data_IF_041241191844
#
_entry.id   IF_041241191844
#
_cell.length_a   1.000
_cell.length_b   1.000
_cell.length_c   1.000
_cell.angle_alpha   90.00
_cell.angle_beta   90.00
_cell.angle_gamma   90.00
#
_symmetry.space_group_name_H-M   'P 1'
#
loop_
_entity.id
_entity.type
_entity.pdbx_description
1 polymer ?
#
# COMPACT_ATOMS: atom_id res chain seq x y z
N UNK A 1 -14.06 -3.70 1.28
CA UNK A 1 -12.89 -4.44 1.77
C UNK A 1 -12.71 -6.06 1.78
N UNK A 2 -11.83 -6.92 2.19
CA UNK A 2 -12.02 -8.18 2.20
C UNK A 2 -11.79 -8.66 3.63
N UNK A 3 -12.41 -9.32 4.28
CA UNK A 3 -12.13 -9.89 5.52
C UNK A 3 -13.38 -9.36 6.51
N UNK A 4 -13.66 -9.87 7.35
CA UNK A 4 -15.06 -9.83 8.35
C UNK A 4 -14.26 -8.48 9.38
N UNK A 5 -15.10 -7.85 9.71
CA UNK A 5 -15.36 -6.28 10.37
C UNK A 5 -15.07 -7.05 12.05
N UNK A 6 -14.20 -7.14 12.34
CA UNK A 6 -13.78 -8.47 13.80
C UNK A 6 -12.21 -7.41 14.28
N UNK A 7 -11.44 -7.82 15.23
CA UNK A 7 -10.24 -6.79 15.93
C UNK A 7 -9.42 -7.73 15.13
N UNK A 8 -9.32 -9.13 15.30
CA UNK A 8 -7.96 -10.09 14.73
C UNK A 8 -8.26 -9.73 13.38
N UNK A 9 -8.83 -8.73 12.46
CA UNK A 9 -8.41 -8.51 10.76
C UNK A 9 -8.12 -7.21 10.95
N UNK A 10 -7.44 -6.59 12.08
CA UNK A 10 -6.93 -5.45 12.45
C UNK A 10 -5.54 -5.31 12.03
N UNK A 11 -4.63 -4.77 11.53
CA UNK A 11 -3.46 -4.73 11.40
C UNK A 11 -2.52 -3.45 12.13
N UNK A 12 -1.29 -3.41 12.01
CA UNK A 12 -0.06 -4.84 11.69
C UNK A 12 -0.43 -6.34 11.77
N UNK A 13 -0.45 -6.79 10.90
CA UNK A 13 -0.52 -8.55 11.52
C UNK A 13 0.54 -9.16 11.76
N UNK A 14 0.96 -10.10 12.88
CA UNK A 14 1.89 -10.05 13.25
C UNK A 14 2.14 -11.86 13.32
N UNK A 15 3.30 -11.91 12.83
CA UNK A 15 3.58 -13.66 12.83
C UNK A 15 5.20 -13.83 13.44
N UNK A 16 5.44 -14.85 13.59
CA UNK A 16 6.67 -15.41 13.86
C UNK A 16 7.25 -16.51 13.18
N UNK A 17 8.92 -16.10 12.47
CA UNK A 17 9.38 -17.44 11.33
C UNK A 17 9.49 -18.44 12.43
N UNK A 18 9.79 -19.58 12.12
CA UNK A 18 10.33 -20.45 12.26
C UNK A 18 11.38 -20.88 12.78
N UNK A 19 12.59 -19.78 12.32
CA UNK A 19 13.58 -19.18 13.10
C UNK A 19 13.09 -18.03 14.43
N UNK A 20 12.48 -17.94 14.46
CA UNK A 20 12.01 -17.08 16.09
C UNK A 20 11.49 -16.22 15.59
N UNK A 21 12.48 -14.88 14.16
CA UNK A 21 12.03 -13.38 13.80
C UNK A 21 10.48 -13.14 13.95
N UNK A 22 10.08 -12.02 14.76
CA UNK A 22 8.96 -11.37 14.22
C UNK A 22 8.52 -10.62 13.28
N UNK A 23 7.54 -10.70 12.65
CA UNK A 23 7.21 -9.72 11.66
C UNK A 23 5.90 -9.45 11.99
N UNK A 24 5.95 -7.80 11.79
CA UNK A 24 5.10 -6.94 11.48
C UNK A 24 4.93 -6.53 10.31
N UNK A 25 3.32 -6.75 9.12
CA UNK A 25 3.20 -6.38 8.24
C UNK A 25 1.38 -5.61 8.28
N UNK A 26 1.69 -4.45 7.44
CA UNK A 26 0.50 -3.76 7.37
C UNK A 26 0.50 -4.24 5.26
N UNK A 27 -1.01 -3.73 5.16
CA UNK A 27 -0.90 -3.70 3.64
C UNK A 27 -2.48 -2.83 3.40
N UNK A 28 -2.12 -2.27 2.21
CA UNK A 28 -2.95 -1.15 1.78
C UNK A 28 -3.54 -1.85 0.17
N UNK A 29 -4.52 -2.21 0.02
CA UNK A 29 -4.97 -2.98 -1.31
C UNK A 29 -5.80 -3.90 -0.89
N UNK A 30 -6.30 -4.73 -2.15
CA UNK A 30 -6.82 -6.09 -2.46
C UNK A 30 -6.25 -7.06 -3.32
N UNK A 31 -6.26 -8.42 -2.66
CA UNK A 31 -5.47 -9.18 -3.20
C UNK A 31 -6.97 -10.21 -4.08
N UNK A 32 -7.01 -10.50 -5.74
CA UNK A 32 -7.84 -10.87 -6.32
C UNK A 32 -7.29 -12.81 -5.94
N UNK A 33 -6.23 -13.07 -6.26
CA UNK A 33 -6.09 -14.42 -5.82
C UNK A 33 -5.91 -14.85 -4.26
N UNK A 34 -6.39 -14.51 -3.79
CA UNK A 34 -6.74 -14.58 -1.86
C UNK A 34 -6.73 -16.06 -2.02
N UNK A 35 -7.72 -16.75 -2.30
CA UNK A 35 -8.20 -18.53 -2.37
C UNK A 35 -7.10 -19.21 -2.65
N UNK A 36 -6.62 -19.00 -4.29
CA UNK A 36 -5.11 -19.63 -4.56
C UNK A 36 -4.54 -19.42 -3.22
N UNK A 37 -3.90 -18.57 -2.67
CA UNK A 37 -2.67 -17.92 -1.63
C UNK A 37 -3.43 -18.87 -0.27
N UNK A 38 -4.52 -18.78 0.23
CA UNK A 38 -5.10 -19.63 1.13
C UNK A 38 -5.11 -20.94 1.11
N UNK A 39 -5.02 -21.45 -0.41
CA UNK A 39 -5.04 -22.85 -0.38
C UNK A 39 -3.47 -23.50 -0.32
N UNK A 40 -2.59 -22.45 -0.63
CA UNK A 40 -1.17 -22.98 -0.77
C UNK A 40 -0.71 -22.76 0.94
N UNK A 41 -1.63 -21.70 1.26
CA UNK A 41 -1.12 -22.09 2.91
C UNK A 41 -1.62 -23.40 3.41
N UNK A 42 -2.60 -23.40 3.27
CA UNK A 42 -3.04 -24.88 4.02
C UNK A 42 -2.17 -26.12 3.61
N UNK A 43 -1.92 -26.03 1.90
CA UNK A 43 -0.75 -27.27 1.36
C UNK A 43 0.39 -27.31 2.08
N UNK A 44 1.05 -25.89 2.40
CA UNK A 44 2.10 -26.00 2.99
C UNK A 44 2.42 -26.03 4.39
N UNK A 45 0.95 -26.65 5.00
CA UNK A 45 0.74 -26.55 6.54
C UNK A 45 1.37 -25.40 7.15
N UNK A 46 1.04 -24.30 6.51
CA UNK A 46 1.54 -23.03 7.39
C UNK A 46 -0.11 -22.63 8.57
N UNK A 47 -1.37 -22.94 7.89
CA UNK A 47 -2.48 -22.66 8.07
C UNK A 47 -2.95 -23.84 8.51
N UNK A 48 -2.80 -25.00 9.84
CA UNK A 48 -3.46 -25.88 10.25
C UNK A 48 -5.21 -25.60 10.33
N UNK A 49 -6.57 -26.52 10.13
CA UNK A 49 -7.55 -26.39 10.12
C UNK A 49 -8.34 -26.05 11.41
N UNK A 50 -7.85 -25.97 12.25
CA UNK A 50 -7.91 -25.83 13.83
C UNK A 50 -7.71 -24.56 14.22
N UNK A 51 -6.49 -23.51 13.41
CA UNK A 51 -6.65 -22.05 13.74
C UNK A 51 -7.74 -21.47 12.91
N UNK A 52 -8.66 -20.41 13.77
CA UNK A 52 -9.11 -19.83 12.99
C UNK A 52 -8.63 -19.11 11.71
N UNK A 53 -8.94 -20.12 10.41
CA UNK A 53 -8.78 -19.44 9.20
C UNK A 53 -8.40 -18.15 8.72
N UNK A 54 -7.35 -17.49 8.39
CA UNK A 54 -6.79 -16.67 7.89
C UNK A 54 -7.82 -16.16 7.29
N UNK A 55 -8.25 -14.68 7.74
CA UNK A 55 -10.00 -14.85 7.19
C UNK A 55 -9.75 -12.97 6.18
N UNK A 56 -8.64 -12.78 6.37
CA UNK A 56 -7.89 -11.19 5.37
C UNK A 56 -6.76 -11.67 4.35
N UNK A 57 -6.88 -11.49 3.16
CA UNK A 57 -5.42 -11.34 2.63
C UNK A 57 -4.58 -11.17 3.22
N UNK A 58 -4.47 -9.72 4.12
CA UNK A 58 -3.10 -9.51 4.86
C UNK A 58 -2.68 -10.30 5.59
N UNK A 59 -3.37 -11.31 6.67
CA UNK A 59 -3.29 -12.72 7.41
C UNK A 59 -2.36 -13.79 6.47
N UNK A 60 -3.06 -14.09 5.02
CA UNK A 60 -2.61 -14.83 4.15
C UNK A 60 -1.04 -14.90 3.74
N UNK A 61 -0.89 -13.17 3.34
CA UNK A 61 0.23 -12.97 2.78
C UNK A 61 1.50 -12.95 4.27
N UNK A 62 1.17 -12.62 5.09
CA UNK A 62 1.59 -12.37 6.47
C UNK A 62 2.30 -13.77 6.71
N UNK A 63 1.36 -15.09 6.58
CA UNK A 63 1.68 -16.19 7.20
C UNK A 63 2.45 -16.96 6.09
N UNK A 64 2.29 -16.77 4.79
CA UNK A 64 3.46 -17.38 3.71
C UNK A 64 4.66 -16.58 3.49
N UNK A 65 4.35 -15.03 3.79
CA UNK A 65 6.27 -14.64 4.30
C UNK A 65 7.03 -15.21 5.29
N UNK A 66 6.46 -15.44 6.55
CA UNK A 66 6.89 -16.16 7.57
C UNK A 66 7.17 -17.24 7.69
N UNK A 67 6.11 -17.93 6.86
CA UNK A 67 6.66 -19.21 6.73
C UNK A 67 7.72 -19.53 5.36
N UNK A 68 7.82 -18.86 4.32
CA UNK A 68 9.03 -18.21 3.70
C UNK A 68 10.19 -17.88 4.10
N UNK A 69 10.27 -17.62 5.07
CA UNK A 69 11.62 -17.04 5.48
C UNK A 69 12.47 -18.00 7.00
N UNK A 70 11.70 -19.00 6.70
CA UNK A 70 12.26 -20.34 7.51
C UNK A 70 13.54 -20.67 7.86
N UNK A 71 14.08 -20.66 6.56
CA UNK A 71 15.63 -21.04 6.38
C UNK A 71 16.20 -20.10 5.70
N UNK A 72 16.15 -18.44 5.34
CA UNK A 72 16.47 -17.42 4.76
C UNK A 72 15.79 -16.39 5.17
N UNK A 73 16.29 -15.03 4.50
CA UNK A 73 16.29 -13.93 4.65
C UNK A 73 14.37 -13.32 4.36
N UNK A 74 14.28 -12.37 5.59
CA UNK A 74 12.47 -11.91 4.99
C UNK A 74 12.86 -11.29 3.85
N UNK A 75 13.45 -10.60 3.10
CA UNK A 75 13.54 -10.00 1.75
C UNK A 75 13.82 -11.20 1.01
N UNK A 76 14.58 -12.28 0.94
CA UNK A 76 14.83 -13.26 -0.41
C UNK A 76 13.20 -14.19 0.12
N UNK A 77 12.40 -14.02 1.22
CA UNK A 77 11.36 -15.08 1.04
C UNK A 77 9.83 -13.92 0.53
N UNK A 78 10.18 -12.61 0.78
CA UNK A 78 9.29 -11.95 -0.14
C UNK A 78 9.62 -11.23 -1.72
N UNK A 79 11.00 -11.72 -1.67
CA UNK A 79 11.06 -11.38 -3.32
C UNK A 79 10.87 -13.02 -3.92
N UNK A 80 10.20 -14.03 -3.18
CA UNK A 80 9.77 -15.15 -3.84
C UNK A 80 8.11 -15.20 -3.51
N UNK A 81 7.75 -14.33 -2.56
CA UNK A 81 6.00 -14.07 -2.62
C UNK A 81 6.06 -13.07 -3.21
N UNK A 82 5.99 -12.29 -3.47
CA UNK A 82 5.71 -10.66 -4.31
C UNK A 82 5.26 -11.05 -5.66
N UNK A 83 5.94 -11.82 -6.29
CA UNK A 83 5.47 -12.29 -8.10
C UNK A 83 4.31 -13.09 -7.59
N UNK A 84 4.16 -13.64 -6.75
CA UNK A 84 2.77 -14.67 -6.88
C UNK A 84 1.76 -13.95 -6.12
N UNK A 85 1.72 -12.89 -5.76
CA UNK A 85 0.54 -11.76 -5.23
C UNK A 85 -0.19 -11.08 -6.76
N UNK A 86 -1.41 -11.10 -6.78
CA UNK A 86 -2.37 -11.06 -7.71
C UNK A 86 -3.21 -9.99 -7.15
N UNK A 87 -3.51 -8.64 -7.85
CA UNK A 87 -4.43 -7.31 -7.53
C UNK A 87 -3.20 -6.26 -7.06
N UNK A 88 -3.79 -5.38 -6.18
CA UNK A 88 -3.47 -4.14 -5.60
C UNK A 88 -3.24 -4.16 -4.73
N UNK A 89 -1.66 -3.94 -4.03
CA UNK A 89 -0.90 -4.16 -2.75
C UNK A 89 -0.01 -3.17 -2.78
N UNK A 90 -0.11 -2.88 -1.62
CA UNK A 90 1.17 -1.88 -0.72
C UNK A 90 1.21 -2.43 0.27
N UNK A 91 2.76 -3.33 0.57
CA UNK A 91 2.98 -3.64 1.78
C UNK A 91 4.35 -2.58 2.82
N UNK A 92 3.79 -2.81 3.44
CA UNK A 92 4.92 -1.90 4.27
C UNK A 92 4.96 -3.07 5.70
N UNK A 93 6.44 -3.60 5.66
CA UNK A 93 6.59 -4.62 6.65
C UNK A 93 8.32 -4.95 7.27
N UNK A 94 7.81 -5.36 8.72
CA UNK A 94 9.37 -5.08 8.92
C UNK A 94 10.08 -6.09 10.19
N UNK A 95 10.81 -6.55 10.42
CA UNK A 95 11.95 -7.25 11.39
C UNK A 95 12.35 -6.50 12.15
N UNK A 96 12.57 -7.10 13.28
CA UNK A 96 13.89 -6.07 14.57
C UNK A 96 14.63 -5.27 13.68
N UNK A 97 15.38 -5.01 12.58
CA UNK A 97 16.17 -4.55 12.20
C UNK A 97 15.84 -3.60 10.83
N UNK A 98 14.91 -4.19 10.31
CA UNK A 98 14.79 -3.37 8.80
C UNK A 98 13.10 -3.67 8.56
N UNK A 99 13.05 -2.35 7.76
CA UNK A 99 11.46 -1.99 7.47
C UNK A 99 12.44 -2.25 5.52
N UNK A 100 10.97 -2.62 5.71
CA UNK A 100 10.10 -3.35 3.90
C UNK A 100 9.14 -2.83 3.30
N UNK A 101 8.96 -2.19 2.23
CA UNK A 101 7.77 -1.17 1.25
C UNK A 101 8.09 -2.29 0.17
N UNK A 102 6.91 -2.63 -0.48
CA UNK A 102 6.68 -3.32 -1.71
C UNK A 102 5.28 -2.52 -2.47
N UNK A 103 5.48 -2.41 -3.50
CA UNK A 103 4.33 -1.40 -4.38
C UNK A 103 3.69 -2.77 -5.52
N UNK A 104 2.69 -3.23 -5.70
CA UNK A 104 2.45 -3.77 -6.96
C UNK A 104 2.96 -3.43 -8.47
N UNK A 105 2.90 -4.80 -8.52
CA UNK A 105 3.81 -4.21 -10.36
C UNK A 105 2.60 -2.89 -11.49
N UNK A 106 1.41 -2.82 -10.83
CA UNK A 106 0.85 -2.20 -11.61
C UNK A 106 0.84 -0.86 -11.10
N UNK A 107 1.18 -0.66 -9.66
CA UNK A 107 1.50 0.81 -8.86
C UNK A 107 -0.06 1.16 -8.44
N UNK A 108 -1.22 0.10 -8.15
CA UNK A 108 -2.86 0.86 -8.08
C UNK A 108 -2.68 2.35 -7.24
N UNK A 109 -2.13 1.63 -5.99
CA UNK A 109 -2.15 2.42 -4.63
C UNK A 109 -0.92 3.04 -4.73
N UNK A 110 -1.07 4.15 -4.32
CA UNK A 110 0.12 5.20 -3.83
C UNK A 110 1.07 4.74 -2.88
N UNK A 111 1.99 4.82 -2.77
CA UNK A 111 3.18 4.49 -1.72
C UNK A 111 4.35 5.67 -1.98
N UNK A 112 5.25 6.13 -0.85
CA UNK A 112 6.13 7.17 -1.12
C UNK A 112 7.08 7.30 -0.17
N UNK A 113 8.10 7.75 -0.39
CA UNK A 113 9.54 7.39 0.56
C UNK A 113 10.18 8.94 1.38
N UNK A 114 9.73 9.06 2.17
CA UNK A 114 10.52 10.35 2.71
C UNK A 114 11.41 9.75 3.42
N UNK A 115 12.10 11.21 3.97
CA UNK A 115 13.30 11.11 5.00
C UNK A 115 13.36 12.13 5.88
N UNK A 116 13.18 11.65 7.25
CA UNK A 116 13.69 12.61 8.33
C UNK A 116 15.10 13.11 8.51
N UNK A 117 14.91 13.59 9.94
CA UNK A 117 16.75 14.24 10.36
C UNK A 117 17.35 12.80 10.46
N UNK A 118 16.81 12.00 10.90
CA UNK A 118 17.20 11.01 11.70
C UNK A 118 16.42 9.03 11.44
N UNK A 119 15.68 9.21 9.48
CA UNK A 119 15.13 8.28 9.86
C UNK A 119 14.84 8.13 8.43
N UNK A 120 14.00 7.36 7.77
CA UNK A 120 13.35 7.11 6.37
C UNK A 120 11.74 6.56 7.05
N UNK A 121 10.58 7.43 6.18
CA UNK A 121 9.37 7.07 6.10
C UNK A 121 8.80 6.61 5.29
N UNK A 122 8.03 5.59 5.00
CA UNK A 122 7.02 5.34 4.15
C UNK A 122 5.41 5.30 3.90
N UNK A 123 4.92 6.23 3.38
CA UNK A 123 3.28 6.48 3.71
C UNK A 123 2.99 6.34 2.34
N UNK A 124 1.42 5.94 2.56
CA UNK A 124 0.47 5.58 0.88
C UNK A 124 0.49 7.28 0.57
N UNK A 125 0.37 8.70 1.23
CA UNK A 125 0.07 9.56 0.79
C UNK A 125 1.10 10.95 1.37
N UNK A 126 1.72 11.67 0.39
CA UNK A 126 2.60 12.43 1.05
C UNK A 126 2.91 13.70 2.29
N UNK A 127 1.04 13.61 2.04
CA UNK A 127 0.37 14.47 3.37
C UNK A 127 1.05 13.86 4.79
N UNK A 128 0.72 12.61 4.91
CA UNK A 128 1.52 11.84 5.80
C UNK A 128 3.22 12.63 6.22
N UNK A 129 3.93 12.59 5.48
CA UNK A 129 5.68 12.99 4.96
C UNK A 129 5.51 14.70 5.80
N UNK A 130 4.84 15.43 4.82
CA UNK A 130 4.57 16.70 5.44
C UNK A 130 4.14 16.87 7.01
N UNK A 131 2.98 15.82 7.55
CA UNK A 131 2.45 16.02 8.80
C UNK A 131 3.44 15.48 9.78
N UNK A 132 4.52 14.91 9.60
CA UNK A 132 5.23 14.48 10.23
C UNK A 132 6.84 15.29 10.47
N UNK A 133 7.24 16.07 9.10
CA UNK A 133 8.05 16.90 9.13
C UNK A 133 9.33 16.12 8.65
N UNK A 134 8.94 14.96 7.18
CA UNK A 134 9.55 14.31 6.33
C UNK A 134 9.80 14.97 4.84
N UNK A 135 10.90 15.15 4.64
CA UNK A 135 11.12 15.72 3.24
C UNK A 135 11.06 14.59 2.29
N UNK A 136 9.90 14.66 1.34
CA UNK A 136 9.76 13.77 -0.04
C UNK A 136 10.79 13.76 -0.85
N UNK A 137 11.16 12.61 -0.94
CA UNK A 137 11.96 11.79 -1.64
C UNK A 137 11.63 11.12 -3.00
N UNK A 138 10.85 10.48 -2.82
CA UNK A 138 10.11 10.02 -4.75
C UNK A 138 8.86 8.90 -4.34
N UNK A 139 7.87 8.73 -4.89
CA UNK A 139 7.37 7.49 -5.18
C UNK A 139 7.81 6.16 -5.22
N UNK A 140 7.86 5.31 -4.41
CA UNK A 140 8.42 3.64 -4.66
C UNK A 140 7.46 3.27 -6.24
N UNK A 141 8.30 2.85 -7.01
CA UNK A 141 7.79 2.41 -8.24
C UNK A 141 6.66 1.19 -8.08
N UNK A 142 6.27 0.73 -9.38
CA UNK A 142 5.16 -0.31 -9.36
C UNK A 142 6.62 -1.72 -9.97
N UNK A 143 5.99 -2.58 -8.98
CA UNK A 143 6.89 -3.65 -8.66
C UNK A 143 7.97 -3.74 -7.70
N UNK A 144 8.25 -2.83 -7.47
CA UNK A 144 9.90 -2.64 -6.24
C UNK A 144 9.37 -2.63 -4.81
N UNK A 145 10.46 -3.39 -4.47
CA UNK A 145 10.84 -4.09 -2.61
C UNK A 145 11.98 -2.70 -2.23
N UNK A 146 11.96 -2.21 -1.20
CA UNK A 146 12.73 -1.38 -0.34
C UNK A 146 13.06 -2.33 0.43
N UNK A 147 14.24 -2.46 1.34
CA UNK A 147 14.50 -2.49 2.35
C UNK A 147 15.41 -1.28 3.07
N UNK A 148 15.27 -1.31 4.44
CA UNK A 148 15.63 0.13 4.63
C UNK A 148 16.25 -0.30 6.11
N UNK A 149 17.29 -0.44 6.31
CA UNK A 149 18.21 -0.90 8.05
C UNK A 149 19.26 0.34 8.48
N UNK A 150 20.05 -0.23 9.03
CA UNK A 150 21.21 0.76 9.65
C UNK A 150 22.30 1.31 8.30
N UNK A 151 22.35 0.47 7.40
CA UNK A 151 23.31 1.26 6.24
C UNK A 151 22.46 1.68 5.00
N UNK A 152 21.56 1.72 5.11
CA UNK A 152 20.75 2.55 4.77
C UNK A 152 19.29 1.94 3.71
N UNK A 153 19.07 2.40 2.43
CA UNK A 153 17.62 1.89 1.72
C UNK A 153 18.64 1.23 0.30
N UNK A 154 18.02 0.13 0.40
CA UNK A 154 18.10 -0.79 -0.99
C UNK A 154 17.15 -1.06 -1.43
N UNK A 155 16.99 -0.85 -3.02
CA UNK A 155 16.18 -0.90 -4.05
C UNK A 155 16.26 -2.29 -4.56
N UNK A 156 14.86 -3.50 -4.75
CA UNK A 156 15.09 -4.37 -5.90
C UNK A 156 13.80 -4.08 -6.25
N UNK A 157 13.81 -5.29 -7.77
CA UNK A 157 12.99 -5.36 -8.51
C UNK A 157 11.52 -6.45 -8.57
N UNK A 158 11.17 -7.16 -8.17
CA UNK A 158 10.18 -7.98 -7.85
C UNK A 158 9.42 -8.67 -9.38
N UNK A 159 9.33 -7.77 -10.26
CA UNK A 159 8.19 -7.55 -11.43
C UNK A 159 8.81 -6.39 -11.84
N UNK A 160 8.59 -6.44 -13.35
CA UNK A 160 8.26 -5.43 -14.87
C UNK A 160 6.91 -4.00 -14.21
N UNK A 161 7.41 -2.96 -14.51
CA UNK A 161 6.22 -2.44 -13.96
C UNK A 161 5.03 -2.18 -15.17
N UNK A 162 4.49 -2.48 -14.71
CA UNK A 162 2.55 -2.07 -15.94
C UNK A 162 1.80 -1.30 -15.02
N UNK A 163 2.23 0.14 -15.17
CA UNK A 163 1.37 0.97 -14.36
C UNK A 163 0.07 1.13 -14.91
N UNK A 164 -0.93 0.97 -13.85
CA UNK A 164 -2.69 1.41 -13.68
C UNK A 164 -3.33 1.81 -12.47
N UNK A 165 -2.87 2.81 -12.37
CA UNK A 165 -2.70 4.37 -11.11
C UNK A 165 -4.23 4.34 -10.87
N UNK A 166 -4.77 4.25 -9.86
CA UNK A 166 -6.38 4.09 -9.53
C UNK A 166 -6.37 5.85 -9.70
N UNK A 167 -7.43 5.86 -10.45
CA UNK A 167 -8.34 7.27 -10.67
C UNK A 167 -8.88 7.91 -8.83
N UNK A 168 -9.48 6.90 -8.89
CA UNK A 168 -10.44 7.28 -7.20
C UNK A 168 -9.17 8.00 -6.53
N UNK A 169 -7.88 7.88 -6.62
CA UNK A 169 -6.90 8.60 -5.43
C UNK A 169 -7.22 9.81 -5.86
N UNK A 170 -7.18 10.28 -6.99
CA UNK A 170 -7.25 12.16 -7.47
C UNK A 170 -9.23 12.15 -7.35
N UNK A 171 -10.21 11.68 -7.99
CA UNK A 171 -11.30 12.06 -7.64
C UNK A 171 -12.26 12.36 -6.21
N UNK A 172 -11.63 11.33 -4.92
CA UNK A 172 -12.03 11.45 -4.05
C UNK A 172 -11.16 10.80 -2.47
N UNK A 173 -10.27 9.79 -2.95
CA UNK A 173 -10.01 9.04 -1.87
C UNK A 173 -9.02 9.92 -1.13
N UNK A 174 -7.95 10.23 -1.68
CA UNK A 174 -6.85 10.98 -1.39
C UNK A 174 -6.92 11.95 -0.59
N UNK A 175 -5.98 12.82 0.37
CA UNK A 175 -6.15 14.14 0.74
C UNK A 175 -5.98 14.96 -0.30
N UNK A 176 -6.84 16.45 -0.35
CA UNK A 176 -6.23 16.86 -1.56
C UNK A 176 -5.18 17.76 -1.23
N UNK A 177 -4.11 17.94 -0.37
CA UNK A 177 -2.69 18.21 -0.12
C UNK A 177 -1.68 17.38 -0.27
N UNK A 178 -2.14 16.05 -0.80
CA UNK A 178 -1.24 14.82 -1.41
C UNK A 178 -0.73 15.24 -2.63
N UNK A 179 0.24 15.00 -3.42
CA UNK A 179 0.65 14.83 -4.51
C UNK A 179 1.53 13.24 -4.84
N UNK A 180 0.60 13.13 -5.58
CA UNK A 180 0.70 11.25 -6.38
C UNK A 180 1.07 11.49 -7.76
N UNK A 181 2.34 10.79 -7.59
CA UNK A 181 3.00 10.63 -9.22
C UNK A 181 3.68 12.11 -9.49
N UNK A 182 3.96 12.61 -8.52
CA UNK A 182 3.92 13.89 -8.99
C UNK A 182 2.58 15.02 -9.61
N UNK A 183 1.59 15.05 -9.36
CA UNK A 183 0.29 15.39 -9.57
C UNK A 183 -0.01 15.79 -8.41
N UNK A 184 -0.54 17.24 -7.78
CA UNK A 184 -1.23 17.79 -7.06
C UNK A 184 -2.75 16.84 -7.08
N UNK A 185 -3.42 16.70 -5.46
CA UNK A 185 -4.90 16.42 -6.04
C UNK A 185 -5.28 17.24 -6.11
N UNK A 186 -5.45 18.19 -4.97
CA UNK A 186 -6.12 19.61 -5.19
C UNK A 186 -6.22 19.79 -6.62
N UNK A 187 -5.10 20.56 -7.19
CA UNK A 187 -5.05 20.75 -8.68
C UNK A 187 -5.90 20.02 -9.79
N UNK A 188 -5.90 18.85 -9.62
CA UNK A 188 -6.61 17.86 -10.39
C UNK A 188 -8.23 17.81 -10.40
N UNK A 189 -8.32 18.11 -9.35
CA UNK A 189 -9.85 18.26 -8.62
C UNK A 189 -10.11 19.64 -9.30
N UNK A 190 -9.93 20.74 -9.11
CA UNK A 190 -10.17 22.14 -9.56
C UNK A 190 -10.59 21.28 -10.82
N UNK A 191 -9.18 21.11 -12.08
CA UNK A 191 -9.71 20.83 -13.05
C UNK A 191 -10.42 20.08 -13.86
N UNK A 192 -10.72 18.96 -13.01
CA UNK A 192 -12.32 18.18 -13.00
C UNK A 192 -13.29 19.47 -13.35
N UNK A 193 -13.58 20.03 -11.68
CA UNK A 193 -14.49 21.13 -11.75
C UNK A 193 -14.70 22.12 -12.70
N UNK A 194 -13.28 22.85 -14.47
CA UNK A 194 -13.52 23.67 -14.82
C UNK A 194 -13.99 22.85 -15.89
N UNK A 195 -13.66 21.11 -16.25
CA UNK A 195 -13.70 20.95 -17.11
C UNK A 195 -15.43 20.23 -17.30
N UNK A 196 -16.22 19.78 -16.23
CA UNK A 196 -17.49 19.88 -15.77
C UNK A 196 -18.39 21.47 -16.22
N UNK A 197 -17.63 22.45 -16.14
CA UNK A 197 -18.41 23.69 -15.77
C UNK A 197 -18.35 23.87 -17.99
N UNK A 198 -17.20 23.68 -18.84
CA UNK A 198 -16.89 23.78 -20.26
C UNK A 198 -17.86 22.26 -20.92
N UNK A 199 -17.84 21.04 -20.42
CA UNK A 199 -18.87 20.46 -20.89
C UNK A 199 -20.33 20.62 -20.62
N UNK A 200 -20.78 21.39 -19.54
CA UNK A 200 -22.22 21.04 -19.16
C UNK A 200 -22.48 22.57 -18.75
N UNK A 201 -22.20 23.47 -19.40
CA UNK A 201 -22.60 24.84 -18.79
C UNK A 201 -24.04 25.26 -18.34
N UNK A 202 -24.29 26.28 -17.49
CA UNK A 202 -25.83 26.58 -16.87
C UNK A 202 -25.46 27.26 -16.67
N UNK A 203 -27.07 28.50 -16.90
CA UNK A 203 -26.87 29.47 -15.97
C UNK A 203 -28.06 29.37 -14.66
N UNK A 204 -27.02 29.80 -13.87
CA UNK A 204 -27.06 29.79 -12.57
C UNK A 204 -26.48 30.94 -11.54
N UNK A 205 -26.85 31.09 -10.25
CA UNK A 205 -26.60 32.62 -9.44
C UNK A 205 -25.30 32.14 -8.92
N UNK A 206 -25.16 30.99 -8.22
CA UNK A 206 -24.21 30.19 -7.20
C UNK A 206 -23.84 28.99 -7.74
N UNK A 207 -22.36 28.68 -7.25
CA UNK A 207 -21.83 27.09 -6.99
C UNK A 207 -22.01 26.83 -5.57
N UNK A 208 -22.03 25.65 -5.29
CA UNK A 208 -22.10 25.57 -3.78
C UNK A 208 -21.46 23.98 -3.98
N UNK A 209 -20.05 23.95 -3.42
CA UNK A 209 -19.63 22.55 -3.11
C UNK A 209 -20.72 21.70 -1.73
N UNK A 210 -20.35 20.24 -2.02
CA UNK A 210 -20.85 19.28 -1.19
C UNK A 210 -19.65 18.96 -0.17
N UNK A 211 -19.68 19.73 1.12
CA UNK A 211 -18.39 19.19 1.98
C UNK A 211 -17.80 17.97 2.41
N UNK A 212 -17.02 17.32 2.33
CA UNK A 212 -15.21 18.06 1.88
C UNK A 212 -15.24 17.84 0.57
N UNK A 213 -15.33 16.74 -0.21
CA UNK A 213 -14.94 16.42 -1.05
C UNK A 213 -15.04 17.26 -2.61
N UNK A 214 -16.05 17.80 -2.81
CA UNK A 214 -16.69 18.54 -3.59
C UNK A 214 -15.95 19.76 -3.61
N UNK A 215 -15.69 20.26 -2.70
CA UNK A 215 -14.83 21.63 -2.30
C UNK A 215 -13.65 22.55 -3.59
N UNK A 216 -12.87 21.42 -3.90
CA UNK A 216 -11.81 22.00 -4.84
C UNK A 216 -12.06 21.88 -6.53
N UNK A 217 -13.30 20.96 -6.05
CA UNK A 217 -14.18 20.88 -7.67
C UNK A 217 -15.07 22.26 -8.08
N UNK A 218 -15.48 22.68 -6.85
CA UNK A 218 -16.56 23.84 -6.81
C UNK A 218 -16.07 25.29 -7.34
N UNK A 219 -15.04 25.19 -6.58
CA UNK A 219 -13.69 26.67 -6.44
C UNK A 219 -13.11 26.93 -7.20
#
# INVERSE_FOLDING_TARGET
>A
TTGSTTWENAQPIFRTTAAGTGIALGHNGNLVNTAELAQRARDSGVTNGAAPAATSDSDIVGALLAHGAADRTIEQAAMDLLPTLRGAFCLTFMDENTLYAARDPHGVRPLCLGRLHRGWVVASETAALDIVGAAFVRDIEPGELLAIDADGVRSSRFAAPEPKGCVFEYVYLARPDSVISGRSVHGTRVEIGRRLAKEHPVDGDLVIPVPESGTPAAV
#
